data_IF_186385494739
#
_entry.id   IF_186385494739
#
_cell.length_a   1.000
_cell.length_b   1.000
_cell.length_c   1.000
_cell.angle_alpha   90.00
_cell.angle_beta   90.00
_cell.angle_gamma   90.00
#
_symmetry.space_group_name_H-M   'P 1'
#
loop_
_entity.id
_entity.type
_entity.pdbx_description
1 polymer ?
#
# COMPACT_ATOMS: atom_id res chain seq x y z
N UNK A 1 6.69 2.36 3.00
CA UNK A 1 6.44 3.39 2.92
C UNK A 1 5.17 4.23 3.78
N UNK A 2 5.26 5.15 4.49
CA UNK A 2 4.17 5.60 5.67
C UNK A 2 3.89 6.53 4.10
N UNK A 3 2.24 6.07 3.86
CA UNK A 3 1.65 6.82 2.92
C UNK A 3 0.93 7.46 3.63
N UNK A 4 0.69 8.79 3.49
CA UNK A 4 0.11 10.04 4.13
C UNK A 4 -1.63 9.71 4.07
N UNK A 5 -2.28 8.69 3.13
CA UNK A 5 -3.12 8.54 2.47
C UNK A 5 -3.34 7.20 3.24
N UNK A 6 -2.67 6.82 4.24
CA UNK A 6 -3.94 5.88 5.16
C UNK A 6 -4.79 6.77 6.12
N UNK A 7 -5.69 5.63 6.16
CA UNK A 7 -6.78 6.83 7.24
C UNK A 7 -6.33 6.82 8.49
N UNK A 8 -6.11 7.92 9.05
CA UNK A 8 -5.75 8.97 10.34
C UNK A 8 -6.25 7.29 11.42
N UNK A 9 -7.29 6.79 11.47
CA UNK A 9 -7.41 5.83 12.16
C UNK A 9 -7.67 4.31 11.36
N UNK A 10 -6.60 4.39 10.33
CA UNK A 10 -6.24 2.78 10.21
C UNK A 10 -7.00 1.96 10.06
N UNK A 11 -8.60 2.38 9.49
CA UNK A 11 -9.55 2.06 8.78
C UNK A 11 -9.15 1.20 7.90
N UNK A 12 -9.68 0.01 7.28
CA UNK A 12 -9.67 -0.79 5.59
C UNK A 12 -10.98 -0.63 5.10
N UNK A 13 -11.09 -0.58 4.21
CA UNK A 13 -11.98 -0.54 3.31
C UNK A 13 -12.07 -1.76 2.49
N UNK A 14 -13.22 -2.59 2.49
CA UNK A 14 -13.52 -3.48 1.84
C UNK A 14 -14.77 -3.45 0.72
N UNK A 15 -14.87 -3.81 -0.34
CA UNK A 15 -16.43 -3.94 -1.08
C UNK A 15 -16.95 -5.88 -0.08
N UNK A 16 -18.20 -5.83 -0.64
CA UNK A 16 -19.15 -6.55 0.04
C UNK A 16 -18.58 -8.14 -1.10
N UNK A 17 -18.20 -9.25 -0.13
CA UNK A 17 -17.72 -9.96 -0.93
C UNK A 17 -16.51 -10.14 -1.64
N UNK A 18 -15.82 -9.63 -1.33
CA UNK A 18 -14.45 -9.57 -1.24
C UNK A 18 -13.53 -10.09 0.04
N UNK A 19 -12.47 -10.84 -0.37
CA UNK A 19 -11.67 -11.37 0.77
C UNK A 19 -10.59 -9.72 0.84
N UNK A 20 -10.47 -9.63 2.47
CA UNK A 20 -9.22 -8.75 2.87
C UNK A 20 -8.35 -9.35 3.65
N UNK A 21 -7.07 -9.62 2.91
CA UNK A 21 -5.75 -10.40 3.51
C UNK A 21 -5.36 -8.92 4.42
N UNK A 22 -4.76 -9.33 5.70
CA UNK A 22 -3.94 -8.56 6.29
C UNK A 22 -2.94 -9.23 6.56
N UNK A 23 -1.85 -9.15 6.38
CA UNK A 23 -0.62 -9.34 6.81
C UNK A 23 0.13 -9.10 7.99
N UNK A 24 0.29 -9.30 9.28
CA UNK A 24 0.72 -8.74 10.46
C UNK A 24 1.90 -8.68 10.15
N UNK A 25 3.10 -7.98 10.40
CA UNK A 25 4.19 -8.08 10.46
C UNK A 25 4.69 -8.45 12.14
N UNK A 26 5.42 -9.60 12.42
CA UNK A 26 5.87 -10.31 14.15
C UNK A 26 7.45 -10.70 14.11
N UNK A 27 8.08 -9.49 14.67
CA UNK A 27 9.63 -9.87 14.84
C UNK A 27 9.13 -10.48 16.16
N UNK A 28 9.33 -11.62 16.24
CA UNK A 28 9.64 -12.88 17.95
C UNK A 28 10.89 -13.77 17.66
N UNK A 29 11.81 -13.70 18.66
CA UNK A 29 12.67 -14.48 18.72
C UNK A 29 12.50 -15.99 18.60
N UNK A 30 11.30 -16.06 19.43
CA UNK A 30 10.24 -17.50 19.47
C UNK A 30 9.18 -17.44 18.97
N UNK A 31 8.87 -18.89 18.63
CA UNK A 31 7.68 -19.22 18.20
C UNK A 31 6.18 -18.62 18.61
N UNK A 32 5.94 -17.32 18.39
CA UNK A 32 4.21 -17.43 18.77
C UNK A 32 3.34 -18.18 18.28
N UNK A 33 2.16 -18.07 19.03
CA UNK A 33 1.25 -18.34 18.32
C UNK A 33 0.07 -17.28 18.79
N UNK A 34 -0.92 -17.33 17.62
CA UNK A 34 -1.50 -16.23 17.06
C UNK A 34 -2.78 -16.60 16.81
N UNK A 35 -3.87 -15.67 17.13
CA UNK A 35 -5.22 -15.68 17.13
C UNK A 35 -5.54 -14.54 16.27
N UNK A 36 -6.71 -14.97 15.50
CA UNK A 36 -7.53 -13.55 15.29
C UNK A 36 -8.91 -13.90 15.79
N UNK A 37 -9.69 -12.38 16.00
CA UNK A 37 -10.43 -12.37 16.83
C UNK A 37 -11.64 -11.21 15.81
N UNK A 38 -13.00 -11.49 15.87
CA UNK A 38 -13.84 -10.74 15.10
C UNK A 38 -15.04 -10.11 16.01
N UNK A 39 -14.92 -8.16 15.98
CA UNK A 39 -16.06 -7.81 17.30
C UNK A 39 -15.56 -8.50 18.52
N UNK A 40 -14.43 -9.03 19.23
CA UNK A 40 -14.38 -9.34 20.74
C UNK A 40 -14.72 -10.85 20.60
N UNK A 41 -14.68 -11.45 19.37
CA UNK A 41 -15.28 -13.09 19.64
C UNK A 41 -14.19 -13.72 18.80
N UNK A 42 -13.35 -14.95 19.30
CA UNK A 42 -12.32 -15.54 18.86
C UNK A 42 -12.75 -15.88 17.66
N UNK A 43 -12.15 -16.14 16.54
CA UNK A 43 -12.31 -17.06 15.34
C UNK A 43 -11.74 -18.61 15.29
N UNK A 44 -12.69 -19.60 15.28
CA UNK A 44 -12.28 -21.08 15.12
C UNK A 44 -11.61 -21.49 14.55
N UNK A 45 -10.17 -21.43 14.84
CA UNK A 45 -9.21 -22.31 13.82
C UNK A 45 -8.36 -21.08 12.88
N UNK A 46 -8.94 -20.00 13.38
CA UNK A 46 -7.75 -18.43 13.00
C UNK A 46 -6.69 -18.42 13.53
N UNK A 47 -5.73 -19.26 13.55
CA UNK A 47 -4.52 -19.33 14.06
C UNK A 47 -3.23 -18.56 13.61
N UNK A 48 -3.07 -18.70 12.16
CA UNK A 48 -2.41 -18.08 11.15
C UNK A 48 -1.35 -16.65 11.20
N UNK A 49 -0.61 -16.42 10.86
CA UNK A 49 -0.09 -15.42 10.29
C UNK A 49 -1.19 -14.36 9.60
N UNK A 50 -1.13 -14.97 8.86
CA UNK A 50 -2.87 -14.49 8.10
C UNK A 50 -3.62 -14.71 7.63
N UNK A 51 -4.96 -13.83 8.10
CA UNK A 51 -6.36 -14.56 7.78
C UNK A 51 -6.67 -13.50 6.98
N UNK A 52 -7.50 -14.50 5.65
CA UNK A 52 -8.78 -13.96 5.11
C UNK A 52 -10.05 -13.35 5.11
N UNK A 53 -10.38 -12.36 5.43
CA UNK A 53 -11.80 -11.45 6.02
C UNK A 53 -12.27 -11.63 5.29
N UNK A 54 -13.82 -12.38 5.09
CA UNK A 54 -14.56 -11.97 3.98
C UNK A 54 -16.12 -12.00 4.55
N UNK A 55 -16.31 -10.24 4.54
CA UNK A 55 -17.54 -9.82 5.42
C UNK A 55 -19.09 -10.30 4.42
N UNK A 56 -20.15 -10.58 5.19
CA UNK A 56 -21.05 -11.36 4.50
C UNK A 56 -22.20 -10.18 4.64
N UNK A 57 -22.03 -8.93 5.31
CA UNK A 57 -23.00 -7.49 5.09
C UNK A 57 -21.91 -6.76 5.22
N UNK A 58 -22.96 -5.64 4.35
CA UNK A 58 -21.96 -3.99 5.12
C UNK A 58 -21.92 -3.81 6.12
N UNK A 59 -20.98 -2.95 6.98
CA UNK A 59 -20.89 -2.42 8.03
C UNK A 59 -19.42 -2.37 9.01
N UNK A 60 -19.39 -1.81 9.70
CA UNK A 60 -18.24 -2.04 10.58
C UNK A 60 -17.63 -3.11 11.73
N UNK A 61 -16.50 -3.17 11.07
CA UNK A 61 -16.19 -4.70 12.53
C UNK A 61 -14.77 -4.74 12.38
N UNK A 62 -14.34 -5.23 13.30
CA UNK A 62 -13.04 -5.13 14.21
C UNK A 62 -12.30 -6.30 13.79
N UNK A 63 -11.64 -6.39 13.43
CA UNK A 63 -10.23 -7.37 13.29
C UNK A 63 -9.58 -7.13 14.54
N UNK A 64 -9.22 -8.35 14.97
CA UNK A 64 -8.29 -8.06 16.31
C UNK A 64 -7.35 -9.26 16.17
N UNK A 65 -6.01 -8.92 15.91
CA UNK A 65 -5.27 -9.89 15.87
C UNK A 65 -3.85 -9.67 16.99
N UNK A 66 -4.16 -11.58 17.64
CA UNK A 66 -3.28 -11.39 19.21
C UNK A 66 -2.36 -12.41 18.79
N UNK A 67 -1.36 -11.82 19.65
CA UNK A 67 0.26 -12.71 19.35
C UNK A 67 0.34 -12.92 21.03
N UNK A 68 0.11 -14.66 21.18
CA UNK A 68 1.14 -14.63 22.48
C UNK A 68 1.93 -15.69 22.36
N UNK A 69 3.40 -15.34 23.35
CA UNK A 69 4.88 -15.75 23.33
C UNK A 69 4.79 -16.11 24.72
N UNK A 70 5.80 -17.52 24.97
CA UNK A 70 6.38 -17.35 25.89
C UNK A 70 7.71 -17.31 26.25
N UNK A 71 7.96 -16.26 27.06
CA UNK A 71 8.67 -15.02 27.84
C UNK A 71 9.44 -16.10 28.61
N UNK A 72 10.99 -16.07 28.23
CA UNK A 72 11.96 -15.89 29.72
C UNK A 72 12.77 -14.59 29.45
N UNK A 73 12.83 -14.57 27.90
CA UNK A 73 14.33 -13.58 27.20
C UNK A 73 14.17 -12.67 25.83
N UNK A 74 12.36 -12.79 25.92
CA UNK A 74 12.22 -12.08 24.25
C UNK A 74 11.57 -10.50 24.30
N UNK A 75 11.82 -9.76 23.43
CA UNK A 75 11.33 -8.53 23.17
C UNK A 75 10.15 -8.75 22.02
N UNK A 76 9.01 -8.89 21.93
CA UNK A 76 8.62 -8.90 20.70
C UNK A 76 7.95 -7.84 20.65
N UNK A 77 7.96 -7.58 18.76
CA UNK A 77 7.50 -6.33 18.26
C UNK A 77 6.48 -7.38 17.34
N UNK A 78 5.36 -6.63 17.64
CA UNK A 78 3.67 -6.39 16.46
C UNK A 78 3.89 -5.43 15.86
N UNK A 79 4.28 -5.14 14.42
CA UNK A 79 4.67 -3.97 13.79
C UNK A 79 3.45 -4.56 12.54
N UNK A 80 2.44 -3.73 13.23
CA UNK A 80 1.34 -3.61 12.11
C UNK A 80 1.21 -1.58 12.11
N UNK A 81 1.72 -1.11 12.94
CA UNK A 81 2.99 0.16 13.04
C UNK A 81 3.41 0.32 14.21
N UNK A 82 4.69 0.15 14.17
CA UNK A 82 5.57 1.03 15.82
C UNK A 82 5.01 0.44 17.02
N UNK A 83 4.06 -0.41 17.16
CA UNK A 83 4.24 -0.47 18.46
C UNK A 83 5.41 -1.98 18.63
N UNK A 84 5.80 -1.25 19.98
CA UNK A 84 6.90 -1.99 20.19
C UNK A 84 6.78 -2.63 21.57
N UNK A 85 6.15 -3.93 22.19
CA UNK A 85 6.34 -3.94 23.71
C UNK A 85 7.39 -4.70 23.74
N UNK A 86 7.78 -4.92 25.15
CA UNK A 86 8.81 -5.79 25.81
C UNK A 86 8.47 -6.19 27.35
N UNK A 87 8.90 -7.34 27.37
CA UNK A 87 7.82 -7.95 28.93
C UNK A 87 6.20 -8.18 28.99
N UNK A 88 5.69 -8.19 27.89
CA UNK A 88 4.44 -8.72 27.81
C UNK A 88 3.98 -10.06 27.14
N UNK A 89 3.43 -10.62 27.69
CA UNK A 89 3.05 -12.10 27.45
C UNK A 89 2.05 -12.35 26.04
N UNK A 90 1.65 -10.98 26.13
CA UNK A 90 0.54 -11.30 25.13
C UNK A 90 0.21 -9.56 24.39
N UNK A 91 0.13 -9.27 23.36
CA UNK A 91 0.05 -8.14 22.38
C UNK A 91 -1.09 -8.53 21.86
N UNK A 92 -1.84 -7.26 21.25
CA UNK A 92 -3.23 -7.60 20.89
C UNK A 92 -3.23 -6.13 19.20
N UNK A 93 -3.82 -6.05 18.62
CA UNK A 93 -3.65 -4.96 17.48
C UNK A 93 -5.16 -5.04 16.98
N UNK A 94 -6.09 -3.81 16.81
CA UNK A 94 -7.43 -3.93 16.79
C UNK A 94 -7.47 -3.09 15.33
N UNK A 95 -7.58 -3.74 14.06
CA UNK A 95 -7.87 -3.26 13.10
C UNK A 95 -9.35 -2.72 12.52
N UNK A 96 -9.62 -1.94 12.29
CA UNK A 96 -11.13 -1.14 12.10
C UNK A 96 -11.36 -1.84 10.49
N UNK A 97 -12.16 -2.05 10.18
CA UNK A 97 -12.76 -3.06 8.86
C UNK A 97 -14.31 -1.94 8.30
N UNK A 98 -14.12 -1.55 7.36
CA UNK A 98 -15.82 -0.79 7.30
C UNK A 98 -15.62 -1.93 5.80
N UNK A 99 -16.69 -2.57 5.61
CA UNK A 99 -17.44 -2.97 4.54
C UNK A 99 -18.23 -2.35 3.75
N UNK A 100 -17.85 -2.08 2.65
CA UNK A 100 -18.76 -1.31 1.39
C UNK A 100 -20.03 -1.96 0.42
N UNK A 101 -20.94 -1.36 0.21
CA UNK A 101 -21.27 -2.03 -1.11
C UNK A 101 -20.51 -2.14 -2.49
N UNK A 102 -20.21 -2.53 -3.36
CA UNK A 102 -19.74 -2.75 -4.49
C UNK A 102 -19.34 -1.42 -5.45
N UNK A 103 -18.87 -0.51 -5.32
CA UNK A 103 -18.50 0.32 -6.24
C UNK A 103 -19.19 0.45 -7.55
N UNK A 104 -19.80 1.41 -8.16
CA UNK A 104 -19.80 1.09 -9.07
C UNK A 104 -18.60 1.93 -10.33
N UNK A 105 -18.34 0.68 -11.64
CA UNK A 105 -17.40 1.09 -12.33
C UNK A 105 -17.79 2.26 -13.24
N UNK A 106 -16.79 3.25 -13.08
CA UNK A 106 -16.54 4.28 -13.85
C UNK A 106 -15.97 3.77 -15.47
N UNK A 107 -17.31 3.09 -16.32
CA UNK A 107 -16.93 2.99 -18.09
C UNK A 107 -15.76 3.95 -18.07
N UNK A 108 -14.96 3.57 -19.39
CA UNK A 108 -14.09 4.42 -20.44
C UNK A 108 -15.25 5.33 -20.83
N UNK A 109 -15.54 6.03 -21.41
CA UNK A 109 -15.76 6.84 -22.13
C UNK A 109 -15.44 7.58 -22.78
N UNK A 110 -16.04 8.51 -24.17
CA UNK A 110 -15.53 9.78 -24.88
C UNK A 110 -15.30 11.02 -23.69
N UNK A 111 -14.19 10.90 -23.82
CA UNK A 111 -13.74 12.28 -23.09
C UNK A 111 -12.58 12.00 -21.56
N UNK A 112 -12.73 10.50 -21.26
CA UNK A 112 -11.92 10.15 -20.53
C UNK A 112 -10.34 10.23 -21.25
N UNK A 113 -9.33 10.49 -20.30
CA UNK A 113 -8.12 9.99 -20.71
C UNK A 113 -7.41 8.65 -20.57
N UNK A 114 -6.48 8.25 -21.82
CA UNK A 114 -5.98 6.89 -21.73
C UNK A 114 -4.75 7.15 -20.52
N UNK A 115 -4.24 7.88 -19.76
CA UNK A 115 -3.26 8.59 -19.18
C UNK A 115 -3.86 8.88 -17.65
N UNK A 116 -2.73 9.09 -16.99
CA UNK A 116 -3.37 8.79 -15.31
C UNK A 116 -3.86 10.29 -15.18
N UNK A 117 -4.84 11.12 -14.72
CA UNK A 117 -5.11 12.66 -15.27
C UNK A 117 -4.84 13.12 -13.77
N UNK A 118 -4.64 12.34 -12.57
CA UNK A 118 -4.16 13.18 -11.15
C UNK A 118 -3.24 12.57 -10.53
N UNK A 119 -2.25 13.59 -9.87
CA UNK A 119 -1.48 13.11 -9.04
C UNK A 119 -2.08 13.66 -7.61
N UNK A 120 -1.90 12.19 -6.59
CA UNK A 120 -2.69 12.63 -5.54
C UNK A 120 -1.30 12.94 -4.29
N UNK A 121 -0.49 12.67 -4.87
CA UNK A 121 0.95 12.12 -4.41
C UNK A 121 2.60 11.88 -5.05
N UNK A 122 3.15 13.22 -4.40
CA UNK A 122 4.99 12.70 -5.38
C UNK A 122 5.67 13.25 -4.18
N UNK A 123 6.72 12.21 -3.81
CA UNK A 123 7.38 12.15 -2.63
C UNK A 123 8.62 11.41 -2.87
N UNK A 124 9.48 12.13 -3.52
CA UNK A 124 10.36 11.65 -4.39
C UNK A 124 12.07 11.69 -3.18
N UNK A 125 12.41 10.33 -2.97
CA UNK A 125 13.51 9.98 -1.85
C UNK A 125 14.51 10.79 -2.54
N UNK A 126 15.63 10.56 -1.43
CA UNK A 126 16.81 10.91 -2.59
C UNK A 126 17.56 10.62 -2.79
N UNK A 127 18.29 10.54 -4.42
CA UNK A 127 18.77 9.69 -4.69
C UNK A 127 19.53 10.68 -6.63
N UNK A 128 19.59 10.27 -7.40
CA UNK A 128 20.05 10.37 -8.72
C UNK A 128 19.31 11.34 -9.38
N UNK A 129 19.15 12.26 -9.21
CA UNK A 129 18.65 13.33 -10.50
C UNK A 129 17.21 13.31 -10.11
N UNK A 130 17.39 13.25 -8.88
CA UNK A 130 15.78 14.35 -8.14
C UNK A 130 15.81 15.38 -8.02
N UNK A 131 17.12 16.34 -8.06
CA UNK A 131 17.11 17.48 -8.37
C UNK A 131 17.36 18.13 -8.98
N UNK A 132 17.63 17.32 -10.42
CA UNK A 132 18.27 17.57 -11.72
C UNK A 132 16.81 18.32 -12.98
N UNK A 133 16.37 19.36 -13.17
CA UNK A 133 15.45 19.71 -13.62
C UNK A 133 15.38 19.23 -14.88
N UNK A 134 16.49 19.11 -15.76
CA UNK A 134 16.59 18.93 -17.01
C UNK A 134 16.08 17.11 -17.39
N UNK A 135 16.60 16.81 -15.98
CA UNK A 135 16.12 15.04 -15.96
C UNK A 135 15.23 14.38 -15.26
N UNK A 136 14.15 15.37 -14.97
CA UNK A 136 12.78 15.16 -14.45
C UNK A 136 12.92 15.04 -12.87
N UNK A 137 13.88 15.98 -12.41
CA UNK A 137 14.42 16.01 -11.32
C UNK A 137 13.21 17.52 -10.23
N UNK A 138 13.41 17.52 -9.30
CA UNK A 138 12.74 18.20 -8.06
C UNK A 138 13.30 19.61 -8.53
N UNK A 139 12.10 20.31 -8.83
CA UNK A 139 12.34 21.79 -9.26
C UNK A 139 12.65 23.14 -7.87
N UNK A 140 12.74 22.11 -6.36
CA UNK A 140 12.60 22.94 -5.10
C UNK A 140 10.96 23.67 -4.73
N UNK A 141 9.84 22.51 -5.40
CA UNK A 141 8.97 22.89 -4.89
C UNK A 141 8.91 22.44 -3.10
N UNK A 142 8.19 23.58 -2.26
CA UNK A 142 8.49 23.02 -0.83
C UNK A 142 6.70 23.02 -0.18
N UNK A 143 5.87 22.53 -0.83
CA UNK A 143 4.22 22.10 -0.20
C UNK A 143 4.24 20.84 -1.28
N UNK A 144 3.58 19.81 -0.76
CA UNK A 144 2.63 18.85 -1.18
C UNK A 144 1.84 19.36 -2.56
N UNK A 145 1.10 20.29 -2.47
CA UNK A 145 0.64 20.60 -3.84
C UNK A 145 1.40 21.49 -4.83
N UNK A 146 2.35 21.62 -4.54
CA UNK A 146 3.07 22.11 -5.90
C UNK A 146 3.85 21.05 -6.16
N UNK A 147 4.37 20.12 -5.27
CA UNK A 147 5.14 19.06 -5.84
C UNK A 147 3.89 18.07 -6.66
N UNK A 148 2.81 17.64 -6.31
CA UNK A 148 1.82 17.21 -6.81
C UNK A 148 1.52 18.04 -8.19
N UNK A 149 1.60 19.33 -8.52
CA UNK A 149 1.29 20.09 -9.74
C UNK A 149 2.83 19.97 -10.62
N UNK A 150 3.43 19.96 -10.06
CA UNK A 150 4.85 19.44 -11.29
C UNK A 150 4.92 18.14 -11.47
N UNK A 151 4.67 16.94 -10.29
CA UNK A 151 4.58 15.99 -11.22
C UNK A 151 3.64 15.68 -12.02
N UNK A 152 2.02 16.25 -11.66
CA UNK A 152 0.84 16.84 -13.08
C UNK A 152 1.52 16.91 -14.27
N UNK A 153 2.05 18.19 -13.99
CA UNK A 153 2.40 18.96 -15.35
C UNK A 153 3.61 18.35 -16.04
N UNK A 154 4.47 17.43 -15.92
CA UNK A 154 4.98 16.42 -16.26
C UNK A 154 4.83 15.19 -17.07
N UNK A 155 3.69 14.59 -16.21
CA UNK A 155 2.91 13.56 -16.91
C UNK A 155 1.99 14.15 -17.47
N UNK A 156 0.86 15.29 -17.80
CA UNK A 156 0.43 15.41 -19.18
C UNK A 156 1.17 16.61 -19.92
N UNK A 157 2.32 16.25 -20.37
CA UNK A 157 3.46 16.67 -21.15
C UNK A 157 3.84 15.50 -21.71
N UNK A 158 3.88 14.35 -20.94
CA UNK A 158 4.24 12.92 -21.46
C UNK A 158 5.49 12.75 -20.92
N UNK A 159 6.32 13.47 -19.72
CA UNK A 159 7.63 13.43 -19.66
C UNK A 159 7.64 12.74 -17.86
N UNK A 160 8.54 11.88 -17.93
CA UNK A 160 9.52 11.63 -16.68
C UNK A 160 9.21 12.29 -15.55
N UNK A 161 8.96 11.51 -13.97
CA UNK A 161 9.54 12.96 -12.69
C UNK A 161 10.57 11.43 -12.33
N UNK A 162 11.23 11.66 -11.54
CA UNK A 162 12.22 11.29 -11.16
C UNK A 162 12.00 10.93 -9.29
N UNK A 163 11.53 9.49 -9.12
CA UNK A 163 11.62 9.40 -7.64
C UNK A 163 12.45 8.91 -6.57
N UNK A 164 13.86 8.95 -7.35
CA UNK A 164 14.83 8.75 -6.57
C UNK A 164 15.15 7.24 -6.22
N UNK A 165 15.69 7.62 -4.95
CA UNK A 165 15.87 6.18 -4.17
C UNK A 165 15.32 5.40 -3.59
N UNK A 166 15.46 4.77 -2.71
CA UNK A 166 15.05 4.15 -1.88
C UNK A 166 13.52 5.07 -0.78
N UNK A 167 11.89 4.27 -1.03
CA UNK A 167 10.98 4.93 -0.70
C UNK A 167 10.54 6.25 -1.67
N UNK A 168 10.71 6.40 -2.14
CA UNK A 168 10.67 7.50 -3.15
C UNK A 168 9.22 6.77 -4.09
N UNK A 169 8.25 7.70 -4.07
CA UNK A 169 6.78 6.97 -4.72
C UNK A 169 5.63 8.30 -5.04
N UNK A 170 5.30 7.91 -6.30
CA UNK A 170 4.33 9.07 -6.76
C UNK A 170 2.69 8.11 -6.55
N UNK A 171 1.26 8.40 -6.21
CA UNK A 171 0.49 7.93 -6.39
C UNK A 171 -0.01 8.63 -7.45
N UNK A 172 -1.04 7.87 -8.18
CA UNK A 172 -1.44 8.80 -9.63
C UNK A 172 -3.44 8.08 -9.83
N UNK A 173 -4.05 8.55 -10.13
CA UNK A 173 -5.48 7.99 -10.63
C UNK A 173 -6.16 8.63 -11.89
N UNK A 174 -7.21 7.85 -12.18
CA UNK A 174 -7.88 7.62 -13.54
C UNK A 174 -9.13 8.45 -13.33
N UNK A 175 -9.47 9.02 -14.04
CA UNK A 175 -10.90 8.89 -14.44
C UNK A 175 -12.06 7.99 -14.85
N UNK A 176 -11.36 7.22 -15.04
CA UNK A 176 -12.01 5.70 -14.84
C UNK A 176 -11.75 4.50 -14.08
N UNK A 177 -12.51 3.42 -14.25
CA UNK A 177 -11.77 2.29 -13.88
C UNK A 177 -10.92 1.86 -14.70
N UNK A 178 -10.11 1.38 -14.20
CA UNK A 178 -9.22 0.22 -15.37
C UNK A 178 -9.18 -1.57 -14.74
N UNK A 179 -9.92 -2.18 -15.63
CA UNK A 179 -10.95 -3.83 -15.57
C UNK A 179 -9.86 -4.25 -16.14
N UNK A 180 -9.87 -5.07 -14.76
CA UNK A 180 -8.63 -6.42 -15.07
C UNK A 180 -9.41 -7.45 -16.22
N UNK A 181 -9.07 -7.54 -17.39
CA UNK A 181 -9.60 -8.70 -18.60
C UNK A 181 -8.89 -9.43 -18.84
N UNK A 182 -7.57 -9.89 -18.19
CA UNK A 182 -6.74 -10.79 -18.52
C UNK A 182 -5.91 -10.54 -19.80
N UNK A 183 -4.35 -10.21 -19.45
CA UNK A 183 -3.50 -9.34 -20.53
C UNK A 183 -2.78 -8.39 -19.37
N UNK A 184 -2.66 -7.37 -20.58
CA UNK A 184 -1.81 -6.19 -20.01
C UNK A 184 -2.96 -5.06 -19.43
N UNK A 185 -3.54 -4.70 -18.65
CA UNK A 185 -4.47 -3.66 -18.33
C UNK A 185 -3.79 -2.15 -18.27
N UNK A 186 -2.64 -1.98 -18.49
CA UNK A 186 -2.39 -0.77 -18.35
C UNK A 186 -0.52 -0.84 -18.76
N UNK A 187 0.26 0.18 -18.75
CA UNK A 187 1.70 0.07 -18.83
C UNK A 187 2.53 1.66 -18.14
N UNK A 188 3.10 0.98 -17.91
CA UNK A 188 3.79 2.31 -17.44
C UNK A 188 5.18 2.83 -18.06
N UNK A 189 5.72 3.38 -18.55
CA UNK A 189 7.07 4.00 -19.29
C UNK A 189 8.09 4.07 -18.30
N UNK A 190 8.84 3.30 -18.16
CA UNK A 190 9.99 3.35 -17.17
C UNK A 190 10.98 4.52 -17.94
N UNK A 191 12.28 4.74 -17.72
CA UNK A 191 13.32 5.37 -18.19
C UNK A 191 14.75 4.00 -18.48
N UNK A 192 13.94 2.73 -18.51
CA UNK A 192 15.11 2.00 -18.80
C UNK A 192 15.83 2.02 -20.33
N UNK A 193 16.72 1.46 -20.19
CA UNK A 193 17.65 1.34 -21.59
C UNK A 193 18.75 0.34 -21.40
N UNK A 194 19.05 0.44 -22.94
CA UNK A 194 20.43 -1.15 -22.71
C UNK A 194 21.42 -0.55 -21.59
N UNK A 195 21.56 -1.67 -20.73
CA UNK A 195 22.28 -1.95 -19.96
C UNK A 195 21.84 -1.63 -18.38
N UNK A 196 20.98 -0.65 -18.37
CA UNK A 196 20.87 0.47 -17.18
C UNK A 196 19.06 0.01 -16.78
N UNK A 197 18.75 -0.56 -15.78
CA UNK A 197 17.18 -0.77 -15.23
C UNK A 197 17.14 0.38 -14.19
N UNK A 198 15.56 1.13 -14.32
CA UNK A 198 15.24 1.86 -13.67
C UNK A 198 14.05 0.96 -12.59
N UNK A 199 14.11 -0.56 -11.84
CA UNK A 199 12.83 -1.18 -11.42
C UNK A 199 11.93 -0.21 -10.66
N UNK A 200 10.85 -0.61 -10.28
CA UNK A 200 9.77 -0.13 -9.23
C UNK A 200 8.78 -1.32 -8.99
N UNK A 201 7.92 -1.03 -7.51
CA UNK A 201 7.60 -1.76 -7.42
C UNK A 201 5.67 -1.17 -7.64
N UNK A 202 4.82 -1.57 -8.33
CA UNK A 202 3.33 -1.05 -8.55
C UNK A 202 2.45 -1.69 -7.38
N UNK A 203 1.90 -0.60 -7.15
CA UNK A 203 0.21 -1.11 -6.29
C UNK A 203 -0.69 -0.61 -6.55
N UNK A 204 -1.96 -0.97 -6.76
CA UNK A 204 -3.32 -0.94 -7.33
C UNK A 204 -4.17 -0.64 -5.94
N UNK A 205 -5.08 0.18 -6.19
CA UNK A 205 -6.31 0.20 -5.23
C UNK A 205 -7.23 0.52 -5.83
N UNK A 206 -8.58 -0.04 -5.14
CA UNK A 206 -9.63 0.43 -6.20
C UNK A 206 -10.20 1.69 -4.72
N UNK A 207 -10.72 2.31 -5.23
CA UNK A 207 -11.70 3.43 -4.27
C UNK A 207 -13.24 3.09 -3.66
N UNK A 208 -13.25 1.87 -3.37
CA UNK A 208 -13.77 1.06 -2.43
C UNK A 208 -15.31 2.25 -1.59
N UNK A 209 -14.32 2.71 -1.03
CA UNK A 209 -16.13 4.10 -0.32
C UNK A 209 -16.05 5.02 -0.95
N UNK A 210 -15.91 5.00 -2.38
CA UNK A 210 -16.11 6.06 -3.23
C UNK A 210 -15.96 7.34 -3.08
N UNK A 211 -15.30 7.93 -2.33
CA UNK A 211 -14.84 9.40 -1.99
C UNK A 211 -13.63 9.96 -3.07
N UNK A 212 -13.25 8.92 -3.49
CA UNK A 212 -12.49 9.82 -5.13
C UNK A 212 -11.29 9.99 -4.26
N UNK A 213 -10.28 9.58 -2.70
CA UNK A 213 -9.03 9.36 -2.37
C UNK A 213 -8.78 7.67 -2.31
N UNK A 214 -7.14 8.45 -2.10
CA UNK A 214 -6.37 6.94 -2.25
C UNK A 214 -5.92 6.67 -0.89
N UNK A 215 -7.20 6.39 -0.48
CA UNK A 215 -7.30 5.85 0.88
C UNK A 215 -7.39 4.40 1.67
N UNK A 216 -8.02 3.74 0.34
CA UNK A 216 -8.88 2.39 0.77
C UNK A 216 -7.05 1.40 0.53
N UNK A 217 -7.43 0.14 0.82
CA UNK A 217 -6.43 -0.81 0.52
C UNK A 217 -5.45 -1.04 -0.41
N UNK A 218 -4.37 -1.18 -0.56
CA UNK A 218 -3.32 -1.31 -1.63
C UNK A 218 -2.86 -2.31 -1.86
N UNK A 219 -2.68 -2.92 -2.90
CA UNK A 219 -2.38 -4.09 -3.73
C UNK A 219 -0.77 -4.11 -3.93
N UNK A 220 -0.18 -4.69 -3.79
CA UNK A 220 0.93 -5.15 -4.80
C UNK A 220 0.81 -5.93 -5.59
N UNK A 221 1.02 -5.36 -7.04
CA UNK A 221 1.00 -6.53 -7.97
C UNK A 221 2.79 -7.25 -8.43
N UNK A 222 2.42 -8.40 -8.65
CA UNK A 222 3.78 -9.40 -8.34
C UNK A 222 4.93 -9.53 -9.54
N UNK A 223 5.34 -8.30 -9.60
CA UNK A 223 6.23 -8.34 -10.12
C UNK A 223 7.73 -9.64 -10.23
N UNK A 224 8.41 -9.54 -11.36
CA UNK A 224 9.24 -10.67 -11.48
C UNK A 224 10.36 -10.87 -10.25
N UNK A 225 10.57 -9.91 -9.41
CA UNK A 225 11.15 -10.01 -8.32
C UNK A 225 10.59 -10.12 -6.94
N UNK A 226 8.93 -10.28 -7.08
CA UNK A 226 8.45 -10.73 -5.96
C UNK A 226 8.57 -11.81 -5.52
N UNK A 227 8.78 -11.92 -4.21
CA UNK A 227 9.14 -12.66 -3.13
C UNK A 227 10.26 -13.53 -3.14
N UNK A 228 11.41 -13.26 -4.24
CA UNK A 228 12.25 -13.63 -4.19
C UNK A 228 13.39 -13.09 -3.11
N UNK A 229 14.00 -13.61 -2.34
CA UNK A 229 15.21 -13.24 -0.98
C UNK A 229 15.79 -12.41 -1.68
N UNK A 230 16.70 -12.54 -2.45
CA UNK A 230 17.62 -12.30 -3.15
C UNK A 230 17.84 -10.59 -3.37
N UNK A 231 16.28 -10.26 -3.51
CA UNK A 231 15.77 -9.13 -3.26
C UNK A 231 15.16 -8.23 -2.40
N UNK A 232 15.34 -8.86 -1.68
CA UNK A 232 14.66 -8.67 -0.17
C UNK A 232 16.25 -7.99 0.50
N UNK A 233 15.91 -6.41 0.18
CA UNK A 233 17.16 -6.21 1.47
C UNK A 233 16.68 -6.81 2.91
N UNK A 234 17.70 -7.14 3.93
CA UNK A 234 18.10 -7.09 5.14
C UNK A 234 18.01 -5.39 5.52
N UNK A 235 17.09 -4.88 5.10
CA UNK A 235 17.07 -3.19 5.60
C UNK A 235 17.75 -3.12 7.03
N UNK A 236 19.01 -3.31 7.07
CA UNK A 236 19.88 -2.54 8.25
C UNK A 236 20.51 -1.05 7.36
N UNK A 237 19.79 0.14 6.86
CA UNK A 237 20.17 1.21 6.27
C UNK A 237 20.10 1.93 8.12
N UNK A 238 21.11 2.00 8.29
CA UNK A 238 22.17 3.10 9.41
C UNK A 238 21.52 3.74 9.69
#
# INVERSE_FOLDING_TARGET
PSSLYFAEDNTKYIELGRYLFIPPYVSVTAEPSSQWSLDGQEIDGANALIYGFKPTQTGEYTLTFTVKYNNQDTKAAVLTRNISASGVDEVSVDIPVKCCEATEKRAFAAGNSIYSNKVYEFVPAPGQFVNETNTAGFNGERTHESACAYAQKRLDNEKYVSLGGWGGYIVVGFDHSIENKGGYDFSIKGNAFDSSNEPGIVWVMQDVNGDGLPNDEWYELKGSEYGKPETLLDSAVP
#
